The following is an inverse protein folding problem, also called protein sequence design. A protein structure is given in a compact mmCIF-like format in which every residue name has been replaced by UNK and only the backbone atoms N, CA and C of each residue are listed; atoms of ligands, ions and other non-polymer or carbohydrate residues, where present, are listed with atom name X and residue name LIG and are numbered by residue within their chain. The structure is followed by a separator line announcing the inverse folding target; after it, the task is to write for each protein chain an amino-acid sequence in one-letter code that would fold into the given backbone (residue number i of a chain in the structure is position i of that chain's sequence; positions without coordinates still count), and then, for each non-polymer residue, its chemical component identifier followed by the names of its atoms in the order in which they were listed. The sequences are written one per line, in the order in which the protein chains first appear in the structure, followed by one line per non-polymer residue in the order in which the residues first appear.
data_IF_294842764777
#
_entry.id   IF_294842764777
#
_cell.length_a   1.000
_cell.length_b   1.000
_cell.length_c   1.000
_cell.angle_alpha   90.00
_cell.angle_beta   90.00
_cell.angle_gamma   90.00
#
_symmetry.space_group_name_H-M   'P 1'
#
loop_
_entity.id
_entity.type
_entity.pdbx_description
1 polymer ?
#
# COMPACT_ATOMS: atom_id res chain seq x y z
N UNK A 1 -26.30 32.59 39.13
CA UNK A 1 -25.86 31.85 37.59
C UNK A 1 -24.69 32.82 37.81
N UNK A 2 -23.32 32.86 37.86
CA UNK A 2 -21.90 33.76 37.86
C UNK A 2 -21.85 34.43 36.21
N UNK A 3 -21.91 35.51 36.10
CA UNK A 3 -21.31 36.21 35.01
C UNK A 3 -20.36 35.37 33.90
N UNK A 4 -19.15 34.51 34.85
CA UNK A 4 -18.17 34.07 34.38
C UNK A 4 -18.25 32.68 33.99
N UNK A 5 -19.89 32.31 34.31
CA UNK A 5 -20.38 30.58 33.54
C UNK A 5 -20.94 30.59 32.51
N UNK A 6 -21.35 31.97 32.29
CA UNK A 6 -22.13 32.37 31.46
C UNK A 6 -21.90 32.64 30.30
N UNK A 7 -20.30 33.08 30.47
CA UNK A 7 -19.07 33.95 29.32
C UNK A 7 -18.58 32.19 28.88
N UNK A 8 -18.32 31.19 29.73
CA UNK A 8 -17.77 29.89 29.63
C UNK A 8 -18.58 28.99 28.48
N UNK A 9 -19.72 28.74 28.92
CA UNK A 9 -20.71 28.32 27.79
C UNK A 9 -20.92 28.44 26.93
N UNK A 10 -20.99 30.19 26.67
CA UNK A 10 -20.80 30.69 25.36
C UNK A 10 -20.05 30.41 24.32
N UNK A 11 -18.60 30.36 24.43
CA UNK A 11 -17.80 29.95 24.05
C UNK A 11 -17.05 28.33 23.78
N UNK A 12 -17.77 27.55 24.97
CA UNK A 12 -18.07 26.06 24.56
C UNK A 12 -18.50 25.64 22.91
N UNK A 13 -19.74 26.64 23.08
CA UNK A 13 -21.01 26.39 22.13
C UNK A 13 -20.09 26.73 20.91
N UNK A 14 -19.12 27.60 20.78
CA UNK A 14 -18.74 28.61 19.33
C UNK A 14 -17.89 27.39 19.19
N UNK A 15 -17.14 26.74 19.72
CA UNK A 15 -16.40 26.06 19.30
C UNK A 15 -16.63 24.52 19.14
N UNK A 16 -17.97 24.15 19.84
CA UNK A 16 -18.70 22.72 19.46
C UNK A 16 -19.16 23.29 18.02
N UNK A 17 -19.97 24.64 17.74
CA UNK A 17 -20.19 24.53 16.56
C UNK A 17 -19.42 24.46 15.48
N UNK A 18 -18.23 25.42 15.47
CA UNK A 18 -16.77 25.67 15.07
C UNK A 18 -16.78 24.08 14.26
N UNK A 19 -16.22 23.31 15.20
CA UNK A 19 -16.33 21.66 15.33
C UNK A 19 -16.84 21.31 14.59
N UNK A 20 -17.86 21.00 14.32
CA UNK A 20 -19.10 20.38 13.57
C UNK A 20 -19.40 20.80 12.55
N UNK A 21 -19.31 22.27 12.43
CA UNK A 21 -19.01 23.06 10.39
C UNK A 21 -17.58 22.48 9.95
N UNK A 22 -16.54 22.40 10.63
CA UNK A 22 -15.22 21.58 10.09
C UNK A 22 -15.46 20.36 9.54
N UNK A 23 -16.35 19.48 10.37
CA UNK A 23 -16.82 18.00 10.07
C UNK A 23 -17.46 18.15 8.67
N UNK A 24 -18.36 18.88 9.09
CA UNK A 24 -19.44 19.09 7.77
C UNK A 24 -18.66 18.95 6.65
N UNK A 25 -17.42 20.01 6.71
CA UNK A 25 -17.02 20.45 5.56
C UNK A 25 -15.73 19.52 5.14
N UNK A 26 -15.31 18.66 5.85
CA UNK A 26 -14.61 17.61 5.67
C UNK A 26 -15.28 16.19 5.03
N UNK A 27 -16.10 16.41 5.26
CA UNK A 27 -17.45 15.25 4.78
C UNK A 27 -17.79 15.82 3.39
N UNK A 28 -18.05 17.04 2.95
CA UNK A 28 -18.47 17.35 1.59
C UNK A 28 -17.07 17.66 0.82
N UNK A 29 -15.83 17.80 1.26
CA UNK A 29 -14.61 17.49 0.14
C UNK A 29 -14.77 16.23 0.28
N UNK A 30 -15.09 15.42 1.33
CA UNK A 30 -14.37 13.80 1.07
C UNK A 30 -15.82 13.03 -0.37
N UNK A 31 -16.76 13.73 -0.29
CA UNK A 31 -18.33 13.30 -1.09
C UNK A 31 -18.12 13.92 -2.42
N UNK A 32 -17.34 14.85 -2.10
CA UNK A 32 -16.89 15.63 -3.64
C UNK A 32 -16.03 14.74 -4.27
N UNK A 33 -14.45 14.80 -3.62
CA UNK A 33 -13.77 13.73 -4.13
C UNK A 33 -14.02 12.45 -4.76
N UNK A 34 -14.99 12.18 -3.65
CA UNK A 34 -15.71 10.28 -4.48
C UNK A 34 -16.18 10.55 -5.42
N UNK A 35 -17.33 11.74 -5.67
CA UNK A 35 -17.85 11.78 -6.64
C UNK A 35 -17.00 12.30 -8.11
N UNK A 36 -15.85 12.91 -7.58
CA UNK A 36 -14.58 13.08 -9.22
C UNK A 36 -14.36 11.32 -9.10
N UNK A 37 -13.52 10.81 -8.42
CA UNK A 37 -12.90 9.79 -8.47
C UNK A 37 -14.14 8.48 -9.34
N UNK A 38 -15.58 8.31 -8.67
CA UNK A 38 -16.64 7.73 -9.45
C UNK A 38 -16.58 7.71 -10.69
N UNK A 39 -16.49 8.93 -10.96
CA UNK A 39 -16.65 9.40 -12.25
C UNK A 39 -15.18 9.27 -13.72
N UNK A 40 -14.18 8.93 -12.78
CA UNK A 40 -12.72 8.76 -13.36
C UNK A 40 -12.38 8.05 -13.21
N UNK A 41 -12.72 7.14 -12.45
CA UNK A 41 -12.02 5.79 -11.57
C UNK A 41 -11.26 5.04 -12.85
N UNK A 42 -11.85 4.82 -14.15
CA UNK A 42 -11.49 3.77 -15.63
C UNK A 42 -10.59 4.20 -16.29
N UNK A 43 -10.21 6.02 -16.26
CA UNK A 43 -9.40 6.76 -17.06
C UNK A 43 -8.18 6.09 -17.37
N UNK A 44 -7.24 6.13 -18.23
CA UNK A 44 -6.13 5.78 -18.20
C UNK A 44 -5.00 7.05 -17.91
N UNK A 45 -5.56 8.30 -18.37
CA UNK A 45 -4.96 9.78 -17.79
C UNK A 45 -5.37 10.31 -16.73
N UNK A 46 -5.39 9.50 -15.69
CA UNK A 46 -5.80 9.98 -14.48
C UNK A 46 -4.95 10.99 -13.60
N UNK A 47 -4.72 11.95 -14.05
CA UNK A 47 -3.67 13.24 -13.21
C UNK A 47 -4.53 13.42 -12.27
N UNK A 48 -4.03 13.19 -10.72
CA UNK A 48 -4.83 13.48 -9.67
C UNK A 48 -4.38 15.21 -9.06
N UNK A 49 -4.80 16.12 -10.04
CA UNK A 49 -4.35 17.33 -9.81
C UNK A 49 -5.31 17.79 -8.66
N UNK A 50 -6.49 17.62 -8.62
CA UNK A 50 -8.05 18.40 -7.92
C UNK A 50 -8.31 17.37 -6.41
N UNK A 51 -7.96 16.26 -6.08
CA UNK A 51 -8.68 15.43 -5.26
C UNK A 51 -7.68 15.45 -4.22
N UNK A 52 -7.97 15.30 -2.86
CA UNK A 52 -7.35 15.02 -1.83
C UNK A 52 -7.31 13.75 -1.68
N UNK A 53 -8.54 12.92 -2.33
CA UNK A 53 -8.56 11.28 -2.24
C UNK A 53 -7.96 11.04 -3.00
N UNK A 54 -6.65 9.74 -2.55
CA UNK A 54 -6.53 8.57 -3.72
C UNK A 54 -6.71 7.35 -3.62
N UNK A 55 -6.52 6.47 -5.13
CA UNK A 55 -6.89 5.25 -4.50
C UNK A 55 -6.56 4.41 -3.59
N UNK A 56 -4.92 4.44 -2.97
CA UNK A 56 -4.66 4.24 -2.36
C UNK A 56 -5.01 4.35 -0.62
N UNK A 57 -5.56 6.08 -0.72
CA UNK A 57 -6.11 6.48 0.57
C UNK A 57 -7.70 5.14 1.02
N UNK A 58 -8.16 5.08 -0.22
CA UNK A 58 -9.76 4.57 -0.37
C UNK A 58 -9.24 3.04 -0.01
N UNK A 59 -7.97 2.36 -0.76
CA UNK A 59 -7.88 0.90 0.04
C UNK A 59 -7.74 0.56 1.58
N UNK A 60 -6.58 1.91 1.81
CA UNK A 60 -5.78 1.76 3.70
C UNK A 60 -7.08 2.13 4.41
N UNK A 61 -8.32 3.25 3.91
CA UNK A 61 -9.03 3.75 4.99
C UNK A 61 -10.36 2.69 4.36
N UNK A 62 -10.34 1.68 4.02
CA UNK A 62 -10.94 0.64 3.67
C UNK A 62 -10.82 -1.03 4.33
N UNK A 63 -8.90 -0.95 4.80
CA UNK A 63 -8.63 -2.26 4.69
C UNK A 63 -7.46 -1.85 6.07
N UNK A 64 -7.16 -1.10 6.73
CA UNK A 64 -6.85 -0.67 7.50
C UNK A 64 -7.67 -0.90 9.36
N UNK A 65 -7.21 -2.04 10.31
CA UNK A 65 -7.53 -2.25 11.47
C UNK A 65 -7.68 -1.25 12.47
N UNK A 66 -5.74 -0.94 13.14
CA UNK A 66 -5.03 -0.58 13.90
C UNK A 66 -4.33 0.39 13.28
N UNK A 67 -4.08 1.57 13.38
CA UNK A 67 -2.78 2.48 12.80
C UNK A 67 -1.53 1.75 13.66
N UNK A 68 -1.12 1.15 11.93
CA UNK A 68 0.80 1.76 12.09
C UNK A 68 1.43 2.76 12.93
N UNK A 69 2.67 2.34 14.14
CA UNK A 69 3.18 3.34 14.57
C UNK A 69 4.20 4.28 13.39
N UNK A 70 4.00 5.35 14.41
CA UNK A 70 4.88 6.86 13.19
C UNK A 70 5.98 6.65 12.87
N UNK A 71 6.48 6.22 11.49
CA UNK A 71 8.69 6.00 11.19
C UNK A 71 9.15 7.03 11.74
N UNK A 72 9.51 7.54 12.49
CA UNK A 72 10.31 8.40 12.65
C UNK A 72 12.14 8.63 12.50
N UNK A 73 11.72 7.04 11.65
CA UNK A 73 13.54 7.09 11.62
C UNK A 73 13.47 6.98 9.36
N UNK A 74 13.69 8.02 8.64
CA UNK A 74 14.37 7.91 7.59
C UNK A 74 15.66 7.54 7.55
N UNK A 75 16.26 6.98 7.97
CA UNK A 75 17.14 6.27 8.09
C UNK A 75 17.22 4.55 7.45
N UNK A 76 17.58 4.41 6.40
CA UNK A 76 17.78 3.10 5.76
C UNK A 76 18.10 2.06 6.60
N UNK A 77 18.14 0.96 7.26
CA UNK A 77 18.77 -0.39 7.78
C UNK A 77 20.07 -0.66 6.69
N UNK A 78 21.19 -0.63 7.82
CA UNK A 78 22.16 -1.59 7.46
C UNK A 78 22.19 -2.71 6.20
N UNK A 79 22.90 -2.67 4.83
CA UNK A 79 22.75 -3.10 3.27
C UNK A 79 22.66 -4.82 3.67
N UNK A 80 23.96 -4.88 4.87
CA UNK A 80 23.60 -6.75 5.26
C UNK A 80 22.11 -7.00 6.02
N UNK A 81 21.62 -6.44 6.65
CA UNK A 81 20.38 -6.37 7.37
C UNK A 81 19.54 -6.62 6.33
N UNK A 82 19.42 -5.72 5.25
CA UNK A 82 18.30 -5.79 4.15
C UNK A 82 18.47 -7.14 3.46
N UNK A 83 19.83 -7.66 2.94
CA UNK A 83 20.29 -8.50 2.40
C UNK A 83 19.48 -9.71 2.95
N UNK A 84 19.91 -9.73 4.35
CA UNK A 84 19.47 -10.53 5.03
C UNK A 84 17.50 -11.26 5.12
N UNK A 85 16.73 -10.27 5.26
CA UNK A 85 15.45 -9.70 5.14
C UNK A 85 15.00 -10.00 3.68
N UNK A 86 15.34 -9.59 2.56
CA UNK A 86 15.35 -9.91 1.34
C UNK A 86 15.32 -11.26 1.12
N UNK A 87 16.71 -12.43 1.33
CA UNK A 87 16.84 -13.15 1.32
C UNK A 87 15.61 -14.18 2.10
N UNK A 88 15.55 -13.96 3.60
CA UNK A 88 14.39 -14.63 4.31
C UNK A 88 13.12 -14.71 3.27
N UNK A 89 12.87 -13.46 2.66
CA UNK A 89 11.27 -13.37 2.12
C UNK A 89 11.55 -13.98 0.35
N UNK A 90 12.36 -14.25 -0.02
CA UNK A 90 13.04 -14.84 -1.34
C UNK A 90 12.65 -16.40 -1.27
N UNK A 91 13.08 -16.97 -0.35
CA UNK A 91 13.33 -18.26 0.25
C UNK A 91 11.85 -18.76 0.67
N UNK A 92 11.00 -17.88 1.38
CA UNK A 92 9.87 -18.48 2.48
C UNK A 92 8.65 -18.11 2.01
N UNK A 93 8.65 -16.89 0.82
CA UNK A 93 7.26 -16.09 0.36
C UNK A 93 7.58 -16.23 -1.21
N UNK A 94 8.61 -15.53 -1.64
CA UNK A 94 8.00 -15.32 -3.18
C UNK A 94 8.30 -17.20 -4.14
N UNK A 95 8.78 -18.01 -3.58
CA UNK A 95 9.15 -19.36 -4.00
C UNK A 95 7.45 -19.59 -4.12
N UNK A 96 6.58 -19.09 -3.24
CA UNK A 96 5.48 -19.14 -3.39
C UNK A 96 4.20 -18.06 -4.13
N UNK A 97 4.77 -17.19 -3.89
CA UNK A 97 4.25 -15.76 -4.49
C UNK A 97 5.18 -14.88 -5.60
N UNK A 98 5.50 -15.84 -6.48
CA UNK A 98 6.62 -14.72 -7.73
C UNK A 98 5.45 -13.81 -8.70
N UNK A 99 5.40 -12.83 -7.87
CA UNK A 99 4.60 -11.87 -8.48
C UNK A 99 5.60 -10.53 -8.85
N UNK A 100 7.03 -10.39 -9.13
CA UNK A 100 7.42 -9.82 -9.54
C UNK A 100 8.86 -10.11 -10.02
N UNK A 101 9.58 -9.56 -10.49
CA UNK A 101 10.97 -9.93 -11.20
C UNK A 101 11.98 -10.01 -10.15
N UNK A 102 12.86 -11.08 -9.98
CA UNK A 102 14.04 -10.84 -8.95
C UNK A 102 15.03 -9.49 -8.89
N UNK A 103 15.33 -9.32 -10.17
CA UNK A 103 15.81 -8.40 -10.64
C UNK A 103 15.42 -7.04 -10.60
N UNK A 104 13.68 -7.02 -10.88
CA UNK A 104 12.87 -5.91 -10.27
C UNK A 104 13.84 -5.60 -8.90
N UNK A 105 13.67 -6.13 -7.91
CA UNK A 105 13.60 -6.45 -6.90
C UNK A 105 14.98 -5.96 -6.40
N UNK A 106 16.28 -6.72 -6.95
CA UNK A 106 17.61 -6.58 -6.70
C UNK A 106 17.92 -4.52 -7.20
N UNK A 107 17.33 -4.37 -8.62
CA UNK A 107 17.99 -3.14 -8.85
C UNK A 107 16.99 -2.26 -8.19
N UNK A 108 16.47 -2.02 -7.29
CA UNK A 108 15.37 -1.08 -6.71
C UNK A 108 15.96 -0.85 -5.03
N UNK A 109 16.36 -2.17 -4.71
CA UNK A 109 17.00 -2.00 -3.77
C UNK A 109 18.12 -1.60 -3.78
N UNK A 110 19.39 -1.85 -5.05
CA UNK A 110 20.70 -1.27 -5.06
C UNK A 110 20.29 0.19 -5.57
N UNK A 111 19.77 0.55 -5.99
CA UNK A 111 19.18 2.46 -6.37
C UNK A 111 18.75 2.92 -4.93
N UNK A 112 18.16 2.36 -4.22
CA UNK A 112 17.79 2.73 -2.51
C UNK A 112 18.93 2.97 -2.16
N UNK A 113 19.93 2.27 -2.25
CA UNK A 113 21.13 2.28 -1.03
C UNK A 113 22.15 3.34 -2.31
N UNK A 114 22.11 3.63 -3.46
CA UNK A 114 22.77 4.60 -4.32
C UNK A 114 22.40 5.87 -4.11
N UNK A 115 22.67 6.46 -2.90
CA UNK A 115 22.35 8.38 -3.05
C UNK A 115 22.37 8.86 -4.26
N UNK A 116 22.30 8.06 -5.31
CA UNK A 116 22.56 8.46 -6.48
C UNK A 116 21.48 9.72 -7.02
N UNK A 117 21.49 10.23 -8.12
CA UNK A 117 20.59 11.28 -8.48
C UNK A 117 18.93 10.75 -9.26
N UNK A 118 19.27 9.41 -9.27
CA UNK A 118 18.03 9.22 -10.24
C UNK A 118 16.73 9.27 -8.96
N UNK A 119 15.70 9.64 -9.49
CA UNK A 119 14.67 9.52 -9.14
C UNK A 119 13.62 8.12 -9.20
N UNK A 120 13.67 7.92 -8.24
CA UNK A 120 12.99 6.26 -7.43
C UNK A 120 11.68 6.67 -7.48
N UNK A 121 10.85 5.12 -8.36
CA UNK A 121 9.65 4.99 -8.00
C UNK A 121 9.09 4.93 -6.72
N UNK A 122 7.88 5.23 -6.74
CA UNK A 122 7.39 5.42 -5.63
C UNK A 122 6.84 3.56 -5.42
N UNK A 123 6.37 3.18 -6.43
CA UNK A 123 6.56 1.52 -6.49
C UNK A 123 7.81 0.53 -6.06
N UNK A 124 8.91 1.11 -6.31
CA UNK A 124 9.90 0.66 -6.05
C UNK A 124 10.97 0.61 -4.22
N UNK A 125 10.39 1.88 -4.38
CA UNK A 125 10.38 2.26 -2.14
C UNK A 125 9.09 0.83 -1.75
N UNK A 126 8.08 0.79 -2.39
CA UNK A 126 6.74 0.45 -1.72
C UNK A 126 7.19 -1.38 -2.05
N UNK A 127 8.37 -1.68 -3.01
CA UNK A 127 8.26 -3.17 -2.65
C UNK A 127 9.31 -3.38 -2.36
N UNK A 128 10.46 -3.13 -2.14
CA UNK A 128 11.63 -2.81 -1.25
C UNK A 128 11.00 -2.91 0.52
N UNK A 129 10.25 -1.41 0.75
CA UNK A 129 9.70 -1.85 2.38
C UNK A 129 8.84 -2.88 2.71
N UNK A 130 7.90 -3.59 1.98
CA UNK A 130 7.06 -4.48 1.73
C UNK A 130 7.76 -5.64 2.27
N UNK A 131 8.57 -6.22 1.39
CA UNK A 131 9.25 -7.25 1.39
C UNK A 131 10.40 -7.34 2.14
N UNK A 132 10.67 -6.35 3.06
CA UNK A 132 12.18 -5.88 4.22
C UNK A 132 10.39 -6.15 5.25
N UNK A 133 9.58 -5.43 5.14
CA UNK A 133 8.37 -5.57 6.53
C UNK A 133 7.98 -7.09 6.20
N UNK A 134 7.78 -8.00 5.27
CA UNK A 134 7.10 -9.29 5.42
C UNK A 134 8.54 -10.31 5.81
N UNK A 135 9.51 -10.13 5.51
CA UNK A 135 10.43 -10.77 5.71
C UNK A 135 11.09 -10.77 6.75
N UNK A 136 10.69 -9.28 7.82
CA UNK A 136 10.91 -9.41 9.30
C UNK A 136 9.93 -10.07 9.53
N UNK A 137 8.52 -9.37 9.17
CA UNK A 137 7.28 -9.78 10.65
C UNK A 137 7.02 -11.87 10.06
N UNK A 138 7.25 -12.27 8.82
CA UNK A 138 7.60 -13.55 8.80
C UNK A 138 8.57 -14.24 10.08
N UNK A 139 9.10 -13.75 10.39
CA UNK A 139 10.43 -14.44 11.63
C UNK A 139 10.05 -14.25 12.95
N UNK A 140 8.97 -13.55 12.94
CA UNK A 140 8.04 -12.91 14.42
C UNK A 140 7.73 -14.51 14.99
N UNK A 141 8.04 -14.60 16.34
CA UNK A 141 7.65 -15.66 17.27
C UNK A 141 6.03 -15.67 18.35
N UNK A 142 6.13 -14.23 18.30
CA UNK A 142 5.63 -13.43 19.18
C UNK A 142 4.94 -12.05 19.13
N UNK A 143 3.66 -11.83 19.37
CA UNK A 143 3.12 -10.16 19.10
C UNK A 143 4.22 -9.41 20.31
N UNK A 144 4.75 -8.21 19.46
CA UNK A 144 5.76 -7.16 20.48
C UNK A 144 7.53 -7.73 20.07
N UNK A 145 7.69 -8.61 19.52
CA UNK A 145 8.58 -8.66 19.86
C UNK A 145 9.69 -8.13 18.42
N UNK A 146 11.46 -8.33 18.80
CA UNK A 146 12.12 -7.74 17.66
C UNK A 146 11.50 -7.61 16.32
N UNK A 147 11.21 -8.57 15.94
CA UNK A 147 10.96 -9.01 14.28
C UNK A 147 9.75 -8.12 13.95
N UNK A 148 8.74 -8.47 14.79
CA UNK A 148 7.22 -7.88 14.64
C UNK A 148 7.53 -6.41 14.52
N UNK A 149 8.17 -5.85 15.33
CA UNK A 149 8.39 -4.39 15.65
C UNK A 149 8.87 -3.56 14.47
N UNK A 150 10.05 -4.26 14.20
CA UNK A 150 10.93 -4.01 12.84
C UNK A 150 9.90 -4.15 11.61
N UNK A 151 9.29 -4.96 11.40
CA UNK A 151 8.33 -5.40 10.83
C UNK A 151 7.45 -4.69 10.16
N UNK A 152 6.79 -3.71 11.36
CA UNK A 152 5.69 -2.83 11.13
C UNK A 152 6.42 -1.20 11.01
N UNK A 153 7.47 -1.14 11.39
CA UNK A 153 8.40 0.05 10.98
C UNK A 153 8.40 -0.12 9.92
N UNK A 154 9.11 -0.88 8.81
CA UNK A 154 9.02 -1.11 7.46
C UNK A 154 7.83 -0.89 6.95
N UNK A 155 6.28 -1.23 7.10
CA UNK A 155 5.46 -1.39 6.85
C UNK A 155 5.02 -0.17 6.77
N UNK A 156 5.31 0.91 7.71
CA UNK A 156 5.01 2.16 7.98
C UNK A 156 5.59 2.91 6.66
N UNK A 157 6.78 2.80 6.67
CA UNK A 157 7.77 3.26 5.80
C UNK A 157 7.17 3.24 4.57
N UNK A 158 6.89 2.10 3.51
CA UNK A 158 5.96 1.98 2.72
C UNK A 158 4.84 2.50 2.97
N UNK A 159 4.05 3.08 3.67
CA UNK A 159 3.00 3.76 3.47
C UNK A 159 2.74 5.22 3.10
N UNK A 160 4.19 5.52 3.39
CA UNK A 160 4.46 6.98 2.51
C UNK A 160 4.77 6.87 0.96
N UNK A 161 4.77 5.53 0.48
CA UNK A 161 4.69 5.65 -1.14
C UNK A 161 3.61 4.99 -1.60
N UNK A 162 2.81 5.12 -0.99
CA UNK A 162 1.34 4.16 -0.96
C UNK A 162 0.68 4.87 -2.37
N UNK A 163 0.22 5.85 -2.25
CA UNK A 163 -0.28 7.02 -3.43
C UNK A 163 0.26 6.80 -4.76
N UNK A 164 1.82 6.64 -4.84
CA UNK A 164 2.34 6.03 -5.94
C UNK A 164 2.09 5.01 -6.58
N UNK A 165 2.96 3.52 -5.62
CA UNK A 165 2.43 2.40 -5.77
C UNK A 165 1.51 1.30 -6.20
N UNK A 166 0.35 2.48 -5.39
CA UNK A 166 -1.38 1.60 -5.44
C UNK A 166 -1.76 2.50 -6.54
N UNK A 167 -1.26 3.75 -7.50
CA UNK A 167 -1.92 4.19 -8.54
C UNK A 167 -3.02 3.19 -9.81
N UNK A 168 -3.81 3.43 -9.70
CA UNK A 168 -4.99 2.46 -10.67
C UNK A 168 -4.09 2.31 -12.30
N UNK A 169 -4.78 1.11 -13.12
CA UNK A 169 -4.35 1.45 -14.29
C UNK A 169 -2.81 0.58 -14.95
N UNK A 170 -2.10 0.35 -14.00
CA UNK A 170 -0.70 -0.86 -13.40
C UNK A 170 -0.24 -1.29 -13.11
N UNK A 171 0.53 -2.50 -14.10
CA UNK A 171 0.32 -3.60 -13.36
C UNK A 171 1.29 -3.49 -12.10
N UNK A 172 2.06 -2.62 -11.56
CA UNK A 172 2.93 -2.28 -10.20
C UNK A 172 1.52 -1.85 -9.20
N UNK A 173 0.02 -1.35 -9.34
CA UNK A 173 -0.86 -1.66 -8.68
C UNK A 173 -1.34 -3.27 -7.90
N UNK A 174 -1.28 -3.71 -8.99
CA UNK A 174 -1.45 -5.11 -8.69
C UNK A 174 -0.33 -6.05 -7.80
N UNK A 175 0.85 -5.46 -7.91
CA UNK A 175 2.03 -6.50 -7.16
C UNK A 175 1.69 -5.43 -6.09
N UNK A 176 1.79 -4.34 -5.97
CA UNK A 176 1.57 -3.22 -4.79
C UNK A 176 0.52 -4.05 -3.39
N UNK A 177 -0.65 -4.13 -3.97
CA UNK A 177 -2.15 -4.98 -3.60
C UNK A 177 -1.00 -5.74 -3.44
N UNK A 178 -1.07 -6.65 -3.58
CA UNK A 178 -0.74 -8.26 -3.45
C UNK A 178 0.28 -8.11 -2.49
N UNK A 179 1.32 -7.48 -2.44
CA UNK A 179 2.28 -7.92 -1.32
C UNK A 179 1.60 -6.97 0.07
N UNK A 180 0.41 -6.01 -0.30
CA UNK A 180 -0.23 -5.27 1.18
C UNK A 180 -0.86 -6.77 1.72
N UNK A 181 -1.46 -7.07 0.16
CA UNK A 181 -2.32 -8.70 1.41
C UNK A 181 -1.54 -9.50 1.88
N UNK A 182 -0.19 -9.91 1.27
CA UNK A 182 0.84 -10.97 2.26
C UNK A 182 1.21 -10.46 3.61
N UNK A 183 1.40 -9.23 3.69
CA UNK A 183 1.71 -8.99 5.06
C UNK A 183 0.65 -8.49 5.53
N UNK A 184 -0.65 -8.34 5.75
CA UNK A 184 -1.68 -8.55 6.08
C UNK A 184 -2.38 -9.72 7.11
N UNK A 185 -2.01 -10.80 5.78
CA UNK A 185 -1.80 -12.16 6.53
C UNK A 185 -0.88 -12.43 7.59
N UNK A 186 0.17 -11.66 7.60
CA UNK A 186 1.13 -11.68 8.86
C UNK A 186 0.90 -10.95 9.92
N UNK A 187 -0.03 -9.82 9.86
CA UNK A 187 -0.55 -8.73 10.62
C UNK A 187 -1.70 -8.42 10.69
N UNK A 188 -2.80 -9.37 11.16
CA UNK A 188 -4.26 -9.37 10.64
C UNK A 188 -4.54 -8.02 11.86
N UNK A 189 -3.89 -7.66 12.82
CA UNK A 189 -4.02 -6.61 13.82
C UNK A 189 -4.21 -5.03 13.03
N UNK A 190 -3.26 -4.91 12.12
CA UNK A 190 -3.18 -3.84 11.50
C UNK A 190 -3.98 -3.66 10.09
N UNK A 191 -3.98 -4.85 9.16
CA UNK A 191 -4.76 -4.94 8.19
C UNK A 191 -5.24 -6.25 7.76
N UNK A 192 -6.58 -5.88 7.11
CA UNK A 192 -7.78 -6.48 6.55
C UNK A 192 -6.98 -7.63 5.54
N UNK A 193 -6.85 -8.48 5.36
CA UNK A 193 -6.68 -9.52 4.28
C UNK A 193 -7.55 -9.70 3.31
N UNK A 194 -8.80 -10.07 3.87
CA UNK A 194 -9.89 -10.29 3.07
C UNK A 194 -10.77 -9.41 2.06
N UNK A 195 -10.65 -8.08 2.72
CA UNK A 195 -10.70 -6.64 1.87
C UNK A 195 -9.53 -6.18 0.87
N UNK A 196 -8.47 -6.62 1.15
CA UNK A 196 -7.46 -6.07 0.34
C UNK A 196 -7.26 -7.24 -0.82
N UNK A 197 -7.75 -8.80 -0.78
CA UNK A 197 -7.56 -9.93 -1.63
C UNK A 197 -8.47 -9.13 -2.75
N UNK A 198 -9.47 -8.96 -1.71
CA UNK A 198 -10.99 -8.15 -2.57
C UNK A 198 -10.87 -7.63 -3.71
N UNK A 199 -9.51 -6.03 -3.52
CA UNK A 199 -8.97 -5.64 -4.01
C UNK A 199 -8.22 -5.93 -5.30
N UNK A 200 -7.46 -6.86 -4.60
CA UNK A 200 -6.41 -7.53 -5.58
C UNK A 200 -6.83 -8.32 -7.04
N UNK A 201 -8.30 -8.84 -6.41
CA UNK A 201 -9.13 -9.88 -7.72
C UNK A 201 -9.74 -8.91 -8.59
N UNK A 202 -9.68 -7.72 -8.12
CA UNK A 202 -10.57 -6.47 -8.83
C UNK A 202 -9.95 -6.05 -10.04
N UNK A 203 -8.46 -5.65 -9.29
CA UNK A 203 -7.42 -5.29 -10.21
C UNK A 203 -6.76 -6.10 -11.47
N UNK A 204 -6.38 -7.12 -10.95
CA UNK A 204 -6.33 -8.51 -11.87
C UNK A 204 -7.32 -8.37 -12.72
N UNK A 205 -8.53 -8.38 -12.31
CA UNK A 205 -9.85 -8.64 -13.86
C UNK A 205 -9.67 -7.36 -14.38
N UNK A 206 -9.88 -6.19 -13.70
CA UNK A 206 -9.74 -4.99 -14.61
C UNK A 206 -8.86 -5.03 -15.81
N UNK A 207 -7.41 -5.45 -15.50
CA UNK A 207 -6.48 -5.52 -16.02
C UNK A 207 -6.58 -6.14 -17.30
N UNK A 208 -6.98 -7.37 -16.72
CA UNK A 208 -7.64 -8.41 -17.96
C UNK A 208 -6.56 -9.56 -17.48
N UNK A 209 -5.49 -9.89 -16.50
CA UNK A 209 -4.73 -10.47 -16.32
C UNK A 209 -5.35 -11.78 -15.81
N UNK A 210 -6.58 -12.06 -15.66
CA UNK A 210 -7.32 -13.02 -15.92
C UNK A 210 -7.31 -14.02 -17.04
N UNK A 211 -6.93 -13.43 -18.11
CA UNK A 211 -7.06 -13.69 -20.08
C UNK A 211 -5.93 -13.67 -20.01
N UNK A 212 -5.42 -14.49 -21.13
CA UNK A 212 -4.00 -14.21 -22.11
C UNK A 212 -4.71 -13.59 -22.94
N UNK A 213 -3.70 -12.42 -23.43
CA UNK A 213 -3.86 -11.43 -24.40
C UNK A 213 -3.63 -12.40 -25.71
N UNK A 214 -4.22 -11.30 -27.22
CA UNK A 214 -3.79 -12.06 -28.47
C UNK A 214 -2.53 -12.07 -28.61
N UNK A 215 -2.26 -13.32 -29.41
CA UNK A 215 -0.84 -13.25 -29.28
C UNK A 215 -0.31 -12.14 -30.47
N UNK A 216 -0.51 -11.53 -31.21
CA UNK A 216 -0.14 -10.25 -31.44
C UNK A 216 -0.19 -8.77 -30.96
N UNK A 217 -0.57 -8.81 -28.94
CA UNK A 217 -0.53 -8.01 -28.70
C UNK A 217 0.37 -7.78 -26.78
N UNK A 218 1.04 -9.02 -27.19
CA UNK A 218 2.32 -9.27 -26.72
C UNK A 218 3.36 -9.72 -27.37
N UNK A 219 4.75 -8.80 -27.11
CA UNK A 219 5.60 -9.06 -27.94
C UNK A 219 6.75 -10.45 -27.31
N UNK A 220 6.78 -9.89 -25.90
CA UNK A 220 7.33 -10.92 -25.16
C UNK A 220 6.83 -12.34 -23.85
N UNK A 221 7.57 -13.22 -24.10
CA UNK A 221 7.25 -13.91 -23.49
C UNK A 221 7.50 -14.03 -22.44
N UNK A 222 8.18 -13.51 -21.60
CA UNK A 222 8.52 -13.45 -19.91
C UNK A 222 7.69 -12.37 -19.55
N UNK A 223 6.78 -11.41 -20.53
CA UNK A 223 5.93 -10.34 -19.95
C UNK A 223 4.62 -11.26 -19.92
N UNK A 224 4.54 -11.90 -20.73
CA UNK A 224 3.15 -13.24 -20.85
C UNK A 224 3.37 -14.08 -19.68
N UNK A 225 4.78 -14.61 -19.20
CA UNK A 225 4.66 -15.53 -17.87
C UNK A 225 4.83 -14.55 -17.02
N UNK A 226 5.21 -13.50 -16.71
CA UNK A 226 4.84 -12.66 -15.48
C UNK A 226 3.26 -12.30 -15.28
N UNK A 227 2.39 -12.10 -16.55
CA UNK A 227 0.81 -11.85 -16.48
C UNK A 227 0.28 -13.18 -15.15
N UNK A 228 0.75 -13.99 -16.03
CA UNK A 228 -0.05 -15.41 -15.48
C UNK A 228 0.19 -15.88 -14.24
N UNK A 229 1.87 -15.79 -13.79
CA UNK A 229 2.16 -15.42 -12.43
C UNK A 229 1.11 -14.91 -11.58
N UNK A 230 1.36 -13.66 -11.67
CA UNK A 230 0.32 -12.52 -10.91
C UNK A 230 -0.87 -12.96 -10.77
N UNK A 231 -1.54 -13.24 -12.38
CA UNK A 231 -2.96 -14.13 -11.77
C UNK A 231 -3.20 -15.37 -10.91
N UNK A 232 -2.12 -16.46 -11.22
CA UNK A 232 -1.79 -17.40 -9.76
C UNK A 232 -1.50 -17.42 -8.49
N UNK A 233 -0.95 -15.87 -8.29
CA UNK A 233 -0.89 -16.01 -7.14
C UNK A 233 -1.75 -15.04 -6.24
N UNK A 234 -2.41 -14.26 -7.04
CA UNK A 234 -3.75 -13.64 -6.75
C UNK A 234 -4.88 -14.83 -6.23
N UNK A 235 -5.12 -15.74 -7.23
CA UNK A 235 -5.58 -16.84 -7.23
C UNK A 235 -5.39 -17.70 -6.09
N UNK A 236 -3.91 -18.16 -5.77
CA UNK A 236 -3.53 -19.14 -4.49
C UNK A 236 -4.09 -18.31 -3.49
N UNK A 237 -4.02 -16.90 -3.19
CA UNK A 237 -4.31 -16.30 -2.11
C UNK A 237 -5.94 -15.76 -1.68
N UNK A 238 -6.80 -15.73 -2.58
CA UNK A 238 -7.84 -15.96 -2.84
C UNK A 238 -8.59 -17.60 -1.93
N UNK A 239 -8.41 -18.17 -2.19
CA UNK A 239 -8.63 -19.88 -2.13
C UNK A 239 -8.57 -20.54 -1.09
#
# INVERSE_FOLDING_TARGET
MDRRDSLALIRAAIHRKAAQKRETSDVNSLVSDFGFLSVNATTRDFEPISTNMTFARLVLAATTNDALPESDQARLPPRQTAHVLVQHYMDNVYSLFPCFSETSLLTALDDIYQEDTRTIKDSDYWMVYMVLAIGSTAQSKRIQDTHYLTGLEYASRAMNHADGALTPGYVTQIQSLLLLTQYAMLDPAHFDSWHLIGFTARAIVDLGFHQDPPLSAVPDKASLDMRRKIFYCVYALDR
#
